data_IF_940303534042
#
_entry.id   IF_940303534042
#
_cell.length_a   1.000
_cell.length_b   1.000
_cell.length_c   1.000
_cell.angle_alpha   90.00
_cell.angle_beta   90.00
_cell.angle_gamma   90.00
#
_symmetry.space_group_name_H-M   'P 1'
#
loop_
_entity.id
_entity.type
_entity.pdbx_description
1 polymer ?
#
# COMPACT_ATOMS: atom_id res chain seq x y z
N UNK A 1 -7.41 9.13 20.36
CA UNK A 1 -7.39 8.53 19.86
C UNK A 1 -6.48 8.45 19.22
N UNK A 2 -5.65 8.01 18.88
CA UNK A 2 -4.88 7.45 18.54
C UNK A 2 -4.67 6.63 17.47
N UNK A 3 -5.76 5.90 17.46
CA UNK A 3 -6.15 5.42 16.52
C UNK A 3 -6.01 5.59 15.39
N UNK A 4 -5.67 6.52 14.79
CA UNK A 4 -5.56 6.81 13.55
C UNK A 4 -4.34 6.47 13.00
N UNK A 5 -3.51 6.14 14.02
CA UNK A 5 -1.78 6.09 13.65
C UNK A 5 -2.00 4.44 13.01
N UNK A 6 -3.01 3.87 13.16
CA UNK A 6 -3.11 2.35 12.80
C UNK A 6 -3.42 2.34 11.07
N UNK A 7 -3.81 3.31 10.87
CA UNK A 7 -4.05 3.51 9.34
C UNK A 7 -2.61 3.49 8.37
N UNK A 8 -1.69 3.84 8.79
CA UNK A 8 -0.58 4.50 8.42
C UNK A 8 0.64 3.99 8.75
N UNK A 9 1.88 3.66 7.86
CA UNK A 9 2.94 2.78 8.27
C UNK A 9 3.91 3.77 7.33
N UNK A 10 5.43 3.90 7.61
CA UNK A 10 6.01 4.00 6.84
C UNK A 10 7.07 3.02 7.13
N UNK A 11 7.53 2.84 5.21
CA UNK A 11 8.37 1.55 4.90
C UNK A 11 9.31 1.96 3.90
N UNK A 12 10.56 2.31 4.49
CA UNK A 12 11.95 2.67 3.77
C UNK A 12 11.55 4.19 3.03
N UNK A 13 10.75 5.00 4.07
CA UNK A 13 10.31 6.50 3.75
C UNK A 13 9.47 6.43 2.57
N UNK A 14 8.59 5.39 2.87
CA UNK A 14 7.35 5.73 2.01
C UNK A 14 6.33 5.86 2.81
N UNK A 15 5.09 6.73 2.50
CA UNK A 15 4.04 6.27 3.86
C UNK A 15 3.16 5.71 3.46
N UNK A 16 2.25 4.74 3.55
CA UNK A 16 1.67 3.50 3.13
C UNK A 16 0.07 3.57 4.08
N UNK A 17 -0.74 4.36 3.26
CA UNK A 17 -2.00 4.39 3.94
C UNK A 17 -2.66 3.24 3.60
N UNK A 18 -3.74 2.63 4.57
CA UNK A 18 -4.30 1.52 4.33
C UNK A 18 -5.97 2.24 4.12
N UNK A 19 -6.54 1.83 2.67
CA UNK A 19 -7.70 2.31 2.33
C UNK A 19 -8.27 1.49 2.55
N UNK A 20 -7.99 0.16 3.10
CA UNK A 20 -9.47 -0.95 2.82
C UNK A 20 -10.70 -0.43 2.96
N UNK A 21 -11.73 -0.76 2.17
CA UNK A 21 -13.15 -1.16 2.53
C UNK A 21 -14.24 -2.17 2.36
N UNK A 22 -15.23 -1.64 3.12
CA UNK A 22 -16.28 -2.96 3.43
C UNK A 22 -16.97 -2.78 1.65
N UNK A 23 -17.68 -4.22 1.24
CA UNK A 23 -18.54 -3.93 -0.02
C UNK A 23 -19.80 -4.02 0.83
N UNK A 24 -20.69 -3.96 0.29
CA UNK A 24 -22.15 -3.87 0.36
C UNK A 24 -22.45 -5.64 0.74
N UNK A 25 -22.24 -6.14 0.12
CA UNK A 25 -22.32 -7.45 0.12
C UNK A 25 -21.87 -8.60 0.80
N UNK A 26 -20.67 -7.51 1.86
CA UNK A 26 -19.96 -7.86 3.32
C UNK A 26 -18.14 -8.42 2.29
N UNK A 27 -17.76 -8.41 3.23
CA UNK A 27 -16.18 -8.51 2.95
C UNK A 27 -15.48 -7.37 2.71
N UNK A 28 -14.47 -7.25 2.63
CA UNK A 28 -13.39 -6.14 2.80
C UNK A 28 -12.30 -6.65 1.73
N UNK A 29 -12.48 -5.36 0.99
CA UNK A 29 -11.40 -5.15 -0.20
C UNK A 29 -10.22 -4.76 0.20
N UNK A 30 -8.93 -4.98 0.06
CA UNK A 30 -7.64 -4.20 0.48
C UNK A 30 -7.08 -3.68 -0.77
N UNK A 31 -7.10 -2.10 0.12
CA UNK A 31 -7.05 -0.82 -0.89
C UNK A 31 -5.85 -0.03 -0.04
N UNK A 32 -4.53 0.52 -0.70
CA UNK A 32 -4.03 1.13 0.14
C UNK A 32 -3.24 2.27 -0.92
N UNK A 33 -3.22 3.18 -0.47
CA UNK A 33 -2.80 4.71 -1.10
C UNK A 33 -0.80 4.99 -0.62
N UNK A 34 -0.08 5.15 -1.64
CA UNK A 34 1.33 5.06 -1.30
C UNK A 34 1.73 6.91 -1.42
N UNK A 35 2.47 7.20 -0.54
CA UNK A 35 2.54 8.34 -0.75
C UNK A 35 4.30 8.18 -0.94
N UNK A 36 4.80 8.75 -2.15
CA UNK A 36 6.55 8.51 -2.44
C UNK A 36 6.76 10.20 -1.85
N UNK A 37 7.90 9.92 -1.62
CA UNK A 37 8.48 10.90 -0.16
C UNK A 37 9.01 12.34 -1.47
N UNK A 38 9.39 13.33 -0.61
CA UNK A 38 9.97 14.39 -1.52
C UNK A 38 10.90 13.96 -2.71
N UNK A 39 11.67 13.31 -1.81
CA UNK A 39 13.42 12.82 -2.58
C UNK A 39 13.18 12.44 -3.64
N UNK A 40 11.70 11.41 -3.68
CA UNK A 40 11.77 10.56 -5.10
C UNK A 40 11.21 11.12 -6.05
N UNK A 41 10.28 12.82 -5.95
CA UNK A 41 9.84 13.02 -6.67
C UNK A 41 8.47 13.39 -6.38
N UNK A 42 7.93 13.19 -4.68
CA UNK A 42 6.91 13.68 -4.34
C UNK A 42 5.56 12.93 -5.58
N UNK A 43 4.77 12.65 -4.80
CA UNK A 43 3.49 12.10 -5.32
C UNK A 43 2.50 10.79 -4.75
N UNK A 44 1.58 10.50 -5.34
CA UNK A 44 0.91 9.25 -4.86
C UNK A 44 0.35 8.13 -5.97
N UNK A 45 0.29 6.85 -5.11
CA UNK A 45 -0.42 6.27 -6.23
C UNK A 45 -0.96 4.96 -5.16
N UNK A 46 -2.27 5.10 -5.96
CA UNK A 46 -3.70 4.32 -5.40
C UNK A 46 -3.56 2.62 -5.79
N UNK A 47 -3.12 1.70 -4.96
CA UNK A 47 -3.09 0.63 -4.91
C UNK A 47 -4.64 -0.46 -4.35
N UNK A 48 -5.08 -1.10 -5.04
CA UNK A 48 -5.99 -2.26 -5.29
C UNK A 48 -6.11 -3.32 -5.72
N UNK A 49 -6.71 -4.47 -4.72
CA UNK A 49 -7.01 -5.58 -5.02
C UNK A 49 -8.50 -5.55 -6.13
N UNK A 50 -8.49 -6.38 -6.75
CA UNK A 50 -9.82 -6.75 -7.66
C UNK A 50 -10.64 -6.98 -6.95
N UNK A 51 -12.17 -6.61 -7.12
CA UNK A 51 -12.95 -7.28 -5.91
C UNK A 51 -12.80 -8.17 -5.71
N UNK A 52 -12.44 -9.69 -6.61
CA UNK A 52 -12.75 -10.66 -6.37
C UNK A 52 -12.00 -11.24 -5.19
N UNK A 53 -10.86 -10.30 -5.14
CA UNK A 53 -10.15 -10.70 -3.75
C UNK A 53 -10.63 -10.58 -2.18
N UNK A 54 -11.78 -10.15 -1.91
CA UNK A 54 -12.23 -10.29 -0.92
C UNK A 54 -11.68 -10.60 0.37
N UNK A 55 -11.59 -9.80 1.83
CA UNK A 55 -11.43 -10.92 2.37
C UNK A 55 -12.56 -10.91 3.30
N UNK A 56 -12.77 -11.78 4.48
CA UNK A 56 -13.77 -11.75 5.18
C UNK A 56 -13.29 -11.13 6.73
N UNK A 57 -12.45 -10.97 6.93
CA UNK A 57 -11.78 -9.84 7.81
C UNK A 57 -11.26 -8.91 7.88
N UNK A 58 -11.46 -7.35 7.71
CA UNK A 58 -11.01 -6.63 7.66
C UNK A 58 -9.56 -6.35 8.00
N UNK A 59 -9.16 -7.14 9.17
CA UNK A 59 -7.85 -7.47 9.26
C UNK A 59 -7.24 -8.08 8.28
N UNK A 60 -7.55 -8.83 7.46
CA UNK A 60 -6.86 -9.68 6.77
C UNK A 60 -7.02 -8.61 5.45
N UNK A 61 -7.93 -7.96 5.10
CA UNK A 61 -7.95 -6.73 4.26
C UNK A 61 -6.44 -5.67 4.19
N UNK A 62 -6.50 -5.09 5.56
CA UNK A 62 -5.57 -4.28 6.02
C UNK A 62 -4.18 -4.97 5.71
N UNK A 63 -3.57 -6.44 6.37
CA UNK A 63 -2.90 -6.85 6.14
C UNK A 63 -2.72 -7.09 4.89
N UNK A 64 -3.14 -7.32 3.81
CA UNK A 64 -3.17 -7.55 2.58
C UNK A 64 -2.44 -5.76 1.97
N UNK A 65 -3.42 -4.84 2.06
CA UNK A 65 -3.11 -3.33 1.34
C UNK A 65 -2.08 -3.73 2.20
N UNK A 66 -1.26 -3.76 3.47
CA UNK A 66 0.50 -3.51 3.64
C UNK A 66 1.29 -4.00 2.81
N UNK A 67 1.03 -5.30 2.40
CA UNK A 67 1.64 -6.36 1.90
C UNK A 67 1.77 -5.79 0.41
N UNK A 68 0.93 -5.54 0.20
CA UNK A 68 0.61 -4.82 -1.38
C UNK A 68 1.77 -3.50 -1.72
N UNK A 69 1.85 -2.20 -0.38
CA UNK A 69 2.15 -1.12 -0.69
C UNK A 69 3.37 -1.71 -0.64
N UNK A 70 4.05 -2.16 0.36
CA UNK A 70 5.24 -2.81 0.49
C UNK A 70 6.17 -3.69 -0.80
N UNK A 71 5.61 -4.27 -1.42
CA UNK A 71 5.99 -4.66 -1.92
C UNK A 71 5.89 -3.89 -3.84
N UNK A 72 5.16 -3.08 -3.94
CA UNK A 72 5.06 -1.69 -4.77
C UNK A 72 6.59 -0.55 -4.39
N UNK A 73 6.50 -0.56 -3.23
CA UNK A 73 7.76 0.05 -2.96
C UNK A 73 9.01 -0.54 -3.66
N UNK A 74 9.32 -2.02 -3.05
CA UNK A 74 10.44 -2.49 -3.17
C UNK A 74 10.43 -2.56 -4.98
N UNK A 75 9.58 -3.04 -5.16
CA UNK A 75 9.59 -2.79 -7.26
C UNK A 75 9.85 -1.81 -7.66
N UNK A 76 9.95 -0.86 -7.39
CA UNK A 76 10.03 0.44 -7.36
C UNK A 76 11.45 1.39 -7.31
N UNK A 77 11.86 0.01 -5.90
CA UNK A 77 13.32 0.72 -5.65
C UNK A 77 14.25 -0.16 -6.24
N UNK A 78 13.86 -1.01 -6.44
CA UNK A 78 14.74 -2.10 -7.39
C UNK A 78 14.84 -1.98 -8.47
N UNK A 79 13.71 -1.71 -9.06
CA UNK A 79 13.66 -0.53 -10.47
C UNK A 79 14.34 0.34 -10.81
N UNK A 80 14.99 1.09 -9.66
CA UNK A 80 15.29 2.04 -10.29
C UNK A 80 17.02 1.54 -9.68
N UNK A 81 17.25 0.56 -8.92
CA UNK A 81 18.43 0.23 -8.50
C UNK A 81 19.58 -0.23 -9.67
N UNK A 82 18.11 -1.21 -10.28
CA UNK A 82 18.68 -2.17 -11.33
C UNK A 82 18.96 -1.12 -12.94
N UNK A 83 18.00 -0.33 -12.96
CA UNK A 83 18.51 0.65 -14.38
C UNK A 83 19.88 1.15 -13.91
N UNK A 84 20.43 1.53 -12.91
CA UNK A 84 21.64 1.83 -12.36
C UNK A 84 22.71 1.08 -12.85
N UNK A 85 22.16 -0.20 -12.45
CA UNK A 85 23.37 -1.13 -12.25
C UNK A 85 23.56 -1.54 -13.92
N UNK A 86 23.07 -1.39 -15.04
CA UNK A 86 22.94 -1.97 -16.03
C UNK A 86 24.15 -0.73 -16.42
N UNK A 87 24.20 0.43 -16.68
CA UNK A 87 25.48 1.04 -17.03
C UNK A 87 26.49 -0.12 -16.81
#
# INVERSE_FOLDING_TARGET
MQESSADKITYKEYVIWIRSYEMKAGGWVPKALVIVPEAEGNGQHELQYPAEAVRVLREEADAAAVAMGKQWVDERLAGERHDRGIE
#
